data_IF_980252132856
#
_entry.id   IF_980252132856
#
_cell.length_a   1.000
_cell.length_b   1.000
_cell.length_c   1.000
_cell.angle_alpha   90.00
_cell.angle_beta   90.00
_cell.angle_gamma   90.00
#
_symmetry.space_group_name_H-M   'P 1'
#
loop_
_entity.id
_entity.type
_entity.pdbx_description
1 polymer ?
#
# COMPACT_ATOMS: atom_id res chain seq x y z
N UNK A 1 -37.50 -19.82 20.45
CA UNK A 1 -36.88 -19.59 19.51
C UNK A 1 -36.35 -18.13 19.00
N UNK A 2 -34.28 -18.51 18.76
CA UNK A 2 -33.83 -16.94 19.11
C UNK A 2 -33.39 -16.73 17.56
N UNK A 3 -33.59 -15.54 17.05
CA UNK A 3 -33.67 -15.07 15.79
C UNK A 3 -32.24 -14.86 15.91
N UNK A 4 -31.75 -15.45 14.40
CA UNK A 4 -30.56 -14.82 14.15
C UNK A 4 -30.81 -13.09 13.21
N UNK A 5 -29.25 -12.21 13.87
CA UNK A 5 -29.74 -11.00 13.39
C UNK A 5 -28.49 -10.90 12.67
N UNK A 6 -28.99 -10.93 11.21
CA UNK A 6 -28.19 -10.56 10.62
C UNK A 6 -27.43 -9.12 10.51
N UNK A 7 -26.22 -8.67 11.06
CA UNK A 7 -25.68 -7.59 10.74
C UNK A 7 -25.33 -6.66 9.46
N UNK A 8 -26.55 -5.89 9.32
CA UNK A 8 -26.44 -4.96 7.83
C UNK A 8 -25.03 -4.30 7.97
N UNK A 9 -24.20 -4.15 8.13
CA UNK A 9 -22.85 -3.62 8.15
C UNK A 9 -23.03 -2.54 7.31
N UNK A 10 -23.35 -1.32 7.54
CA UNK A 10 -23.33 0.03 6.71
C UNK A 10 -21.75 0.23 6.70
N UNK A 11 -21.31 -0.10 5.18
CA UNK A 11 -20.11 0.37 5.10
C UNK A 11 -19.49 2.22 5.27
N UNK A 12 -18.28 2.66 6.39
CA UNK A 12 -18.29 3.66 6.54
C UNK A 12 -17.48 4.75 5.35
N UNK A 13 -18.11 5.83 5.51
CA UNK A 13 -17.90 6.54 3.62
C UNK A 13 -16.40 6.58 3.82
N UNK A 14 -15.48 6.96 5.05
CA UNK A 14 -14.08 6.70 4.90
C UNK A 14 -13.52 5.88 4.44
N UNK A 15 -12.71 5.80 3.21
CA UNK A 15 -11.79 4.13 2.87
C UNK A 15 -10.93 4.49 4.01
N UNK A 16 -10.78 3.23 4.27
CA UNK A 16 -9.54 2.99 5.59
C UNK A 16 -8.29 3.28 4.50
N UNK A 17 -7.50 3.91 5.42
CA UNK A 17 -5.83 3.98 5.08
C UNK A 17 -5.32 2.61 4.52
N UNK A 18 -5.80 0.98 4.50
CA UNK A 18 -5.85 0.40 3.94
C UNK A 18 -6.13 -0.32 2.43
N UNK A 19 -7.69 0.70 2.65
CA UNK A 19 -8.34 0.74 0.72
C UNK A 19 -7.26 1.09 -0.07
N UNK A 20 -6.99 2.68 0.20
CA UNK A 20 -6.13 3.53 -0.46
C UNK A 20 -5.12 2.62 -0.95
N UNK A 21 -4.39 1.64 -0.18
CA UNK A 21 -2.94 0.87 -0.36
C UNK A 21 -3.42 0.05 -1.18
N UNK A 22 -4.64 -0.90 -1.21
CA UNK A 22 -5.28 -1.93 -1.77
C UNK A 22 -5.20 -1.64 -3.67
N UNK A 23 -5.43 -0.12 -4.15
CA UNK A 23 -5.26 0.43 -5.10
C UNK A 23 -4.17 0.61 -5.80
N UNK A 24 -2.97 0.34 -5.12
CA UNK A 24 -1.73 0.94 -5.48
C UNK A 24 -1.18 -0.01 -6.42
N UNK A 25 -0.44 1.04 -7.55
CA UNK A 25 0.37 0.20 -8.67
C UNK A 25 1.51 -0.50 -7.96
N UNK A 26 1.83 -1.77 -8.56
CA UNK A 26 3.21 -2.99 -7.93
C UNK A 26 4.55 -2.27 -7.98
N UNK A 27 4.72 -1.20 -8.56
CA UNK A 27 5.66 -0.36 -9.13
C UNK A 27 6.01 0.30 -7.61
N UNK A 28 5.40 0.66 -7.19
CA UNK A 28 4.67 1.61 -5.90
C UNK A 28 4.73 0.46 -4.87
N UNK A 29 4.74 -0.76 -4.81
CA UNK A 29 4.42 -1.64 -3.53
C UNK A 29 5.71 -2.14 -3.26
N UNK A 30 5.77 -2.54 -2.03
CA UNK A 30 7.03 -3.33 -1.21
C UNK A 30 6.40 -4.74 -2.10
N UNK A 31 7.92 -5.59 -2.21
CA UNK A 31 8.03 -6.38 -2.79
C UNK A 31 7.93 -7.86 -1.68
N UNK A 32 8.01 -7.49 -0.66
CA UNK A 32 7.77 -8.49 0.83
C UNK A 32 6.10 -8.22 1.15
N UNK A 33 5.71 -7.54 1.21
CA UNK A 33 4.47 -7.62 1.78
C UNK A 33 3.29 -6.70 1.27
N UNK A 34 3.61 -6.42 -0.37
CA UNK A 34 2.80 -5.76 -1.24
C UNK A 34 1.93 -4.55 -1.15
N UNK A 35 2.72 -4.08 0.05
CA UNK A 35 1.92 -2.70 1.21
C UNK A 35 2.57 -1.54 -0.11
N UNK A 36 1.89 -0.28 0.01
CA UNK A 36 2.65 0.90 -0.55
C UNK A 36 3.86 1.35 0.50
N UNK A 37 4.97 1.65 -0.87
CA UNK A 37 6.10 2.46 -0.02
C UNK A 37 6.19 3.54 0.85
N UNK A 38 6.71 3.44 2.22
CA UNK A 38 6.64 4.62 3.01
C UNK A 38 8.57 4.85 2.56
N UNK A 39 9.21 4.41 3.16
CA UNK A 39 10.47 4.27 3.09
C UNK A 39 11.58 3.59 1.80
N UNK A 40 11.18 3.69 0.44
CA UNK A 40 11.57 3.07 -0.34
C UNK A 40 12.86 2.55 -1.02
N UNK A 41 13.46 1.40 -1.25
CA UNK A 41 15.46 0.92 -0.97
C UNK A 41 15.02 0.46 -2.15
N UNK A 42 16.15 0.55 -3.12
CA UNK A 42 16.10 -0.51 -4.56
C UNK A 42 17.40 -1.53 -4.29
N UNK A 43 17.35 -2.89 -4.48
CA UNK A 43 18.31 -3.75 -4.45
C UNK A 43 18.97 -3.16 -5.37
N UNK A 44 20.57 -3.58 -5.50
CA UNK A 44 21.59 -3.56 -5.60
C UNK A 44 21.39 -3.30 -7.27
N UNK A 45 20.35 -4.57 -7.65
CA UNK A 45 20.38 -4.77 -9.55
C UNK A 45 19.37 -3.70 -9.69
N UNK A 46 18.51 -3.00 -8.63
CA UNK A 46 17.60 -2.30 -9.18
C UNK A 46 15.95 -2.62 -9.76
N UNK A 47 16.14 -4.34 -9.69
CA UNK A 47 15.01 -5.25 -10.17
C UNK A 47 14.06 -5.14 -9.29
N UNK A 48 14.21 -5.00 -7.62
CA UNK A 48 12.89 -4.84 -6.66
C UNK A 48 13.47 -3.49 -5.92
N UNK A 49 12.28 -3.37 -5.45
CA UNK A 49 11.99 -2.22 -4.40
C UNK A 49 11.24 -3.20 -3.08
N UNK A 50 11.92 -2.82 -1.78
CA UNK A 50 11.43 -2.70 -0.37
C UNK A 50 11.45 -2.01 0.27
N UNK A 51 10.38 -1.92 1.50
CA UNK A 51 10.39 -0.86 2.70
C UNK A 51 11.65 -0.98 3.30
N UNK A 52 12.38 -0.09 3.37
CA UNK A 52 13.47 -0.56 4.31
C UNK A 52 13.42 -0.96 5.93
N UNK A 53 12.11 -0.85 6.33
CA UNK A 53 11.74 -1.05 7.76
C UNK A 53 11.69 -2.65 7.54
N UNK A 54 10.82 -3.19 6.47
CA UNK A 54 10.77 -4.41 6.08
C UNK A 54 11.53 -5.45 5.80
N UNK A 55 12.39 -4.91 5.18
CA UNK A 55 13.91 -5.14 4.59
C UNK A 55 14.88 -5.58 5.51
N UNK A 56 14.93 -4.47 6.43
CA UNK A 56 15.55 -4.75 7.68
C UNK A 56 15.54 -6.02 8.56
N UNK A 57 13.83 -6.22 8.97
CA UNK A 57 13.51 -7.10 9.56
C UNK A 57 13.61 -8.77 8.69
N UNK A 58 13.46 -8.73 7.86
CA UNK A 58 13.89 -9.62 6.80
C UNK A 58 15.39 -10.31 6.95
N UNK A 59 15.73 -9.60 6.47
CA UNK A 59 17.55 -9.78 6.42
C UNK A 59 18.49 -9.82 7.79
N UNK A 60 17.68 -9.48 9.11
CA UNK A 60 17.98 -10.23 10.35
C UNK A 60 17.25 -11.76 10.19
N UNK A 61 16.21 -11.87 9.71
CA UNK A 61 15.96 -13.50 9.99
C UNK A 61 16.34 -14.32 9.15
N UNK A 62 16.99 -13.65 7.84
CA UNK A 62 17.11 -14.87 6.60
C UNK A 62 18.91 -14.82 6.65
N UNK A 63 19.49 -14.54 7.87
CA UNK A 63 21.21 -13.98 7.86
C UNK A 63 21.78 -13.25 6.56
N UNK A 64 21.23 -11.64 5.86
CA UNK A 64 21.98 -11.23 5.32
C UNK A 64 21.45 -12.05 3.76
N UNK A 65 20.28 -12.75 3.70
CA UNK A 65 19.97 -13.53 2.12
C UNK A 65 18.61 -12.39 2.11
N UNK A 66 18.48 -12.31 0.66
CA UNK A 66 16.75 -11.22 0.51
C UNK A 66 16.44 -12.88 0.22
N UNK A 67 15.63 -12.20 1.15
CA UNK A 67 14.35 -13.28 1.14
C UNK A 67 12.77 -13.80 -0.37
N UNK A 68 13.58 -12.65 -1.78
CA UNK A 68 12.60 -12.97 -3.01
C UNK A 68 13.72 -13.74 -3.70
N UNK A 69 15.04 -13.06 -3.94
CA UNK A 69 15.92 -13.58 -4.87
C UNK A 69 16.83 -14.81 -4.27
N UNK A 70 16.82 -14.52 -2.74
CA UNK A 70 17.97 -16.03 -2.19
C UNK A 70 19.68 -15.15 -2.65
N UNK A 71 19.80 -14.13 -3.05
CA UNK A 71 21.14 -13.70 -3.04
C UNK A 71 21.30 -13.03 -1.31
N UNK A 72 22.72 -12.87 -1.02
CA UNK A 72 23.20 -11.75 -0.48
C UNK A 72 23.07 -10.74 -0.60
N UNK A 73 22.21 -10.17 0.13
CA UNK A 73 21.58 -8.47 0.17
C UNK A 73 22.00 -7.82 1.46
N UNK A 74 23.20 -6.47 1.64
CA UNK A 74 22.73 -5.74 2.90
C UNK A 74 21.79 -4.74 2.51
N UNK A 75 21.61 -4.22 3.76
CA UNK A 75 20.43 -3.20 3.79
C UNK A 75 22.03 -1.83 3.35
N UNK A 76 22.70 -1.64 3.68
CA UNK A 76 24.07 -0.54 3.08
C UNK A 76 24.15 -0.45 1.64
N UNK A 77 23.71 -1.58 0.96
CA UNK A 77 24.36 -1.50 -0.64
C UNK A 77 22.52 -1.54 -1.14
N UNK A 78 21.73 -1.22 -0.68
CA UNK A 78 20.53 -0.79 -1.27
C UNK A 78 20.45 1.06 -0.76
N UNK A 79 20.68 1.56 -1.83
CA UNK A 79 20.15 2.92 -2.33
C UNK A 79 18.40 3.25 -2.08
N UNK A 80 18.74 4.43 -0.86
CA UNK A 80 17.14 4.95 -1.15
C UNK A 80 16.14 5.38 -2.30
N UNK A 81 15.06 5.51 -2.73
CA UNK A 81 14.90 5.70 -3.82
C UNK A 81 13.97 6.67 -3.51
N UNK A 82 14.28 7.98 -3.48
CA UNK A 82 13.36 8.84 -3.41
C UNK A 82 12.30 9.95 -4.17
N UNK A 83 12.78 9.04 -5.52
CA UNK A 83 12.03 9.02 -6.83
C UNK A 83 10.68 8.52 -6.34
N UNK A 84 10.55 7.13 -5.91
CA UNK A 84 9.09 6.21 -5.67
C UNK A 84 8.63 6.48 -4.85
N UNK A 85 9.20 7.06 -3.41
CA UNK A 85 8.42 7.68 -2.51
C UNK A 85 8.30 9.22 -2.64
N UNK A 86 8.63 10.01 -4.13
CA UNK A 86 7.65 10.97 -4.61
C UNK A 86 6.50 10.69 -5.31
N UNK A 87 6.81 9.51 -5.86
CA UNK A 87 5.19 9.03 -6.55
C UNK A 87 4.44 8.48 -5.80
N UNK A 88 4.74 7.39 -4.54
CA UNK A 88 4.09 7.09 -4.01
C UNK A 88 3.22 8.33 -3.16
N UNK A 89 3.78 9.12 -2.95
CA UNK A 89 3.30 10.35 -1.60
C UNK A 89 2.02 11.43 -3.17
N UNK A 90 2.60 11.49 -4.37
CA UNK A 90 1.95 11.71 -5.60
C UNK A 90 0.45 11.04 -5.61
N UNK A 91 0.44 9.59 -5.78
CA UNK A 91 -0.40 8.26 -5.40
C UNK A 91 -1.50 8.53 -4.68
N UNK A 92 -1.04 8.78 -3.30
CA UNK A 92 -2.01 8.63 -2.19
C UNK A 92 -2.65 10.32 -2.27
N UNK A 93 -2.38 11.22 -2.95
CA UNK A 93 -2.52 12.51 -2.74
C UNK A 93 -3.81 12.59 -4.26
N UNK A 94 -3.54 11.59 -5.26
CA UNK A 94 -4.14 11.66 -6.34
C UNK A 94 -5.66 10.35 -6.16
N UNK A 95 -5.44 9.11 -5.09
CA UNK A 95 -6.00 8.89 -5.21
C UNK A 95 -7.43 9.14 -3.68
N UNK A 96 -6.74 10.36 -2.99
CA UNK A 96 -8.13 11.27 -2.23
C UNK A 96 -8.85 11.85 -2.81
N UNK A 97 -8.98 12.22 -4.18
CA UNK A 97 -10.15 12.70 -5.01
C UNK A 97 -11.01 12.03 -5.13
N UNK A 98 -10.84 10.74 -5.13
CA UNK A 98 -12.35 10.22 -5.91
C UNK A 98 -12.92 9.66 -5.05
N UNK A 99 -13.63 10.25 -4.25
CA UNK A 99 -14.19 10.31 -2.99
C UNK A 99 -15.05 11.15 -3.23
N UNK A 100 -15.11 12.43 -3.82
CA UNK A 100 -16.17 13.43 -3.60
C UNK A 100 -17.08 13.19 -4.71
N UNK A 101 -17.22 12.28 -5.63
CA UNK A 101 -18.30 12.34 -6.71
C UNK A 101 -18.93 10.97 -6.42
N UNK A 102 -19.85 10.87 -5.31
CA UNK A 102 -21.43 10.35 -5.16
C UNK A 102 -21.50 11.36 -4.64
N UNK A 103 -22.15 12.20 -5.39
CA UNK A 103 -23.29 13.17 -5.70
C UNK A 103 -24.00 12.67 -6.84
N UNK A 104 -25.43 11.90 -6.89
CA UNK A 104 -26.03 11.86 -7.59
C UNK A 104 -27.27 12.63 -7.45
N UNK A 105 -28.15 13.21 -7.92
CA UNK A 105 -29.20 13.66 -7.55
C UNK A 105 -30.27 12.77 -7.74
N UNK A 106 -31.62 12.66 -6.77
CA UNK A 106 -32.63 12.12 -7.26
C UNK A 106 -33.20 12.22 -6.26
N UNK A 107 -34.62 12.92 -5.94
CA UNK A 107 -35.76 13.02 -5.26
C UNK A 107 -35.99 13.91 -4.43
N UNK A 108 -36.87 15.09 -3.60
CA UNK A 108 -38.42 14.93 -4.35
C UNK A 108 -38.86 16.54 -4.72
N UNK A 109 -39.27 16.36 -6.43
CA UNK A 109 -40.81 16.90 -6.10
C UNK A 109 -41.64 16.40 -5.81
N UNK A 110 -42.88 17.22 -5.18
CA UNK A 110 -44.42 17.26 -4.78
C UNK A 110 -44.70 16.88 -3.55
N UNK A 111 -45.29 17.90 -2.67
CA UNK A 111 -46.59 18.11 -3.45
C UNK A 111 -46.74 19.51 -2.18
#
# INVERSE_FOLDING_TARGET
ARGAQEQRVVPSAAPTLRELMLGAPRELCCALDGKLLIDPVRSPDGALVFERANLSKALALSSGLCPVTGQPLSLADCPRAGDLRLEAARWVRQARPMQRQIESPIFACRH
#
